data_IF_752563609371
#
_entry.id   IF_752563609371
#
_cell.length_a   1.000
_cell.length_b   1.000
_cell.length_c   1.000
_cell.angle_alpha   90.00
_cell.angle_beta   90.00
_cell.angle_gamma   90.00
#
_symmetry.space_group_name_H-M   'P 1'
#
loop_
_entity.id
_entity.type
_entity.pdbx_description
1 polymer ?
#
# COMPACT_ATOMS: atom_id res chain seq x y z
N UNK A 1 12.91 2.68 -18.36
CA UNK A 1 13.63 3.76 -19.98
C UNK A 1 14.88 3.96 -19.93
N UNK A 2 15.52 4.23 -18.50
CA UNK A 2 16.93 5.20 -18.56
C UNK A 2 18.00 4.04 -18.46
N UNK A 3 17.48 2.52 -17.99
CA UNK A 3 19.01 1.61 -18.02
C UNK A 3 18.78 1.49 -19.16
N UNK A 4 17.52 1.29 -20.71
CA UNK A 4 17.73 1.34 -21.88
C UNK A 4 18.79 2.05 -22.82
N UNK A 5 18.64 3.11 -22.31
CA UNK A 5 19.35 4.59 -22.89
C UNK A 5 20.82 4.28 -22.26
N UNK A 6 21.16 3.83 -21.56
CA UNK A 6 22.23 3.69 -21.11
C UNK A 6 23.51 2.87 -21.24
N UNK A 7 23.04 1.88 -22.31
CA UNK A 7 23.78 0.56 -22.71
C UNK A 7 24.41 -0.07 -21.51
N UNK A 8 24.66 0.37 -19.93
CA UNK A 8 25.67 -0.43 -19.43
C UNK A 8 25.03 -1.93 -19.06
N UNK A 9 25.84 -3.22 -19.85
CA UNK A 9 25.53 -4.46 -19.49
C UNK A 9 25.76 -4.28 -18.15
N UNK A 10 25.15 -5.27 -17.67
CA UNK A 10 25.02 -5.62 -16.01
C UNK A 10 24.60 -4.53 -14.55
N UNK A 11 24.22 -3.70 -14.81
CA UNK A 11 23.85 -2.70 -14.28
C UNK A 11 21.58 -2.41 -14.27
N UNK A 12 21.46 -2.89 -15.08
CA UNK A 12 19.89 -2.99 -15.16
C UNK A 12 19.21 -3.25 -13.81
N UNK A 13 19.13 -4.46 -13.31
CA UNK A 13 18.56 -4.82 -12.07
C UNK A 13 18.85 -3.90 -11.15
N UNK A 14 19.80 -3.80 -11.03
CA UNK A 14 20.20 -2.20 -9.70
C UNK A 14 19.67 -1.04 -10.53
N UNK A 15 19.55 -0.55 -11.37
CA UNK A 15 18.58 0.55 -11.85
C UNK A 15 17.43 0.57 -11.26
N UNK A 16 16.71 -0.82 -11.72
CA UNK A 16 15.11 -0.86 -11.62
C UNK A 16 15.26 -0.95 -10.07
N UNK A 17 16.16 -2.00 -9.03
CA UNK A 17 15.72 -1.74 -7.74
C UNK A 17 15.31 -0.30 -7.09
N UNK A 18 16.76 0.51 -7.56
CA UNK A 18 16.95 2.14 -7.42
C UNK A 18 15.65 2.58 -7.44
N UNK A 19 14.82 2.41 -8.70
CA UNK A 19 13.92 2.75 -9.20
C UNK A 19 12.80 2.92 -8.27
N UNK A 20 12.41 1.65 -8.10
CA UNK A 20 11.13 0.90 -7.36
C UNK A 20 11.48 1.51 -5.93
N UNK A 21 12.47 1.47 -5.16
CA UNK A 21 12.84 2.30 -3.78
C UNK A 21 12.42 3.59 -3.54
N UNK A 22 13.07 4.23 -4.90
CA UNK A 22 12.59 5.72 -4.67
C UNK A 22 11.33 5.82 -5.28
N UNK A 23 10.44 5.28 -6.00
CA UNK A 23 9.52 5.06 -6.19
C UNK A 23 8.28 5.25 -4.71
N UNK A 24 8.41 4.40 -4.30
CA UNK A 24 8.00 4.29 -3.05
C UNK A 24 8.12 4.63 -1.95
N UNK A 25 9.65 5.37 -1.94
CA UNK A 25 9.79 6.47 -0.95
C UNK A 25 9.10 7.74 -1.37
N UNK A 26 9.06 8.25 -2.91
CA UNK A 26 8.25 9.23 -3.23
C UNK A 26 6.57 9.14 -2.77
N UNK A 27 6.30 7.90 -2.90
CA UNK A 27 4.74 7.93 -2.38
C UNK A 27 4.53 7.81 -1.12
N UNK A 28 5.24 7.27 -0.40
CA UNK A 28 4.93 7.47 1.47
C UNK A 28 6.01 8.52 2.40
N UNK A 29 6.76 9.00 1.84
CA UNK A 29 8.16 10.08 2.58
C UNK A 29 8.67 8.77 3.65
N UNK A 30 8.86 7.91 3.19
CA UNK A 30 9.56 6.96 3.61
C UNK A 30 10.80 5.96 3.38
N UNK A 31 12.21 6.88 3.62
CA UNK A 31 13.10 6.34 2.56
C UNK A 31 13.55 5.03 3.28
N UNK A 32 13.98 4.49 4.75
CA UNK A 32 13.83 3.65 5.22
C UNK A 32 13.21 2.19 4.52
N UNK A 33 11.87 2.45 4.39
CA UNK A 33 10.94 1.27 4.29
C UNK A 33 10.68 1.26 2.54
N UNK A 34 11.12 2.02 1.45
CA UNK A 34 11.44 2.04 0.21
C UNK A 34 12.97 1.13 -0.14
N UNK A 35 14.00 1.04 1.34
CA UNK A 35 15.22 0.67 1.07
C UNK A 35 14.79 -0.98 1.43
N UNK A 36 14.33 -0.93 2.60
CA UNK A 36 13.73 -2.54 3.04
C UNK A 36 12.75 -3.05 2.40
N UNK A 37 11.84 -2.18 1.22
CA UNK A 37 11.24 -3.36 0.51
C UNK A 37 11.88 -3.89 -0.85
N UNK A 38 13.02 -3.24 -1.38
CA UNK A 38 14.07 -4.11 -2.08
C UNK A 38 14.82 -5.28 -1.09
N UNK A 39 14.75 -4.69 -0.16
CA UNK A 39 15.90 -6.23 0.70
C UNK A 39 15.54 -7.24 0.98
N UNK A 40 13.93 -6.72 1.52
CA UNK A 40 13.39 -7.87 1.91
C UNK A 40 12.04 -8.66 0.91
N UNK A 41 11.70 -8.12 0.19
CA UNK A 41 10.50 -8.52 -0.84
C UNK A 41 11.28 -8.48 -2.04
N UNK A 42 11.94 -7.64 -2.81
CA UNK A 42 12.05 -7.73 -3.71
C UNK A 42 13.37 -8.75 -4.02
N UNK A 43 14.20 -8.98 -2.76
CA UNK A 43 15.20 -9.89 -2.74
C UNK A 43 15.48 -11.03 -4.23
N UNK A 44 14.59 -11.93 -4.03
CA UNK A 44 14.12 -12.65 -5.11
C UNK A 44 14.75 -12.76 -6.47
N UNK A 45 14.26 -11.19 -6.84
CA UNK A 45 14.53 -10.53 -8.27
C UNK A 45 15.99 -9.60 -8.81
N UNK A 46 16.34 -9.52 -7.66
CA UNK A 46 17.59 -8.66 -7.91
C UNK A 46 18.97 -9.47 -7.39
N UNK A 47 19.80 -9.43 -8.02
CA UNK A 47 21.27 -10.03 -7.33
C UNK A 47 22.15 -8.42 -6.39
N UNK A 48 22.20 -9.65 -5.39
CA UNK A 48 22.73 -8.60 -4.33
C UNK A 48 24.37 -8.40 -4.55
N UNK A 49 24.64 -7.00 -4.72
CA UNK A 49 25.90 -6.46 -4.62
C UNK A 49 25.94 -5.48 -3.88
N UNK A 50 26.82 -5.40 -3.32
CA UNK A 50 27.51 -4.29 -2.63
C UNK A 50 27.10 -2.56 -3.41
N UNK A 51 27.27 -3.16 -4.32
CA UNK A 51 27.58 -1.80 -5.38
C UNK A 51 25.79 -1.50 -5.80
N UNK A 52 25.37 -2.62 -5.69
CA UNK A 52 23.86 -2.62 -6.11
C UNK A 52 23.02 -1.74 -4.66
N UNK A 53 23.34 -2.24 -3.74
CA UNK A 53 22.65 -1.54 -2.37
C UNK A 53 23.26 -0.04 -2.30
N UNK A 54 24.36 0.60 -2.33
CA UNK A 54 24.82 1.77 -2.29
C UNK A 54 23.68 2.73 -3.30
N UNK A 55 23.95 1.95 -4.43
CA UNK A 55 22.65 2.91 -5.53
C UNK A 55 21.66 3.37 -5.42
N UNK A 56 20.96 2.11 -4.56
CA UNK A 56 19.45 2.24 -3.82
C UNK A 56 19.45 3.67 -3.00
N UNK A 57 20.42 3.21 -2.06
CA UNK A 57 20.09 4.67 -1.11
C UNK A 57 20.64 6.03 -1.78
N UNK A 58 21.27 6.03 -2.31
CA UNK A 58 21.23 7.05 -3.59
C UNK A 58 20.38 7.83 -4.39
N UNK A 59 19.46 6.95 -4.68
CA UNK A 59 18.61 7.06 -5.47
C UNK A 59 17.34 7.01 -4.46
N UNK A 60 17.40 6.51 -3.70
CA UNK A 60 16.37 6.93 -2.13
C UNK A 60 15.92 8.37 -1.99
N UNK A 61 17.53 8.72 -1.17
CA UNK A 61 17.54 9.75 -0.58
C UNK A 61 17.57 11.01 -1.80
N UNK A 62 18.15 10.95 -3.04
CA UNK A 62 17.47 12.38 -4.00
C UNK A 62 15.97 11.80 -4.15
N UNK A 63 15.26 10.89 -4.18
CA UNK A 63 13.89 10.74 -4.60
C UNK A 63 13.43 11.38 -3.35
N UNK A 64 13.66 11.24 -2.27
CA UNK A 64 13.18 12.07 -0.88
C UNK A 64 13.68 13.27 -0.85
N UNK A 65 14.45 13.96 -1.07
CA UNK A 65 15.31 15.48 -1.06
C UNK A 65 13.65 15.86 -2.28
N UNK A 66 13.75 15.38 -3.50
CA UNK A 66 12.87 15.87 -4.79
C UNK A 66 11.78 15.80 -3.99
N UNK A 67 10.92 14.91 -3.39
CA UNK A 67 9.39 15.05 -2.47
C UNK A 67 9.88 16.21 -1.40
N UNK A 68 10.30 16.28 -0.33
CA UNK A 68 10.18 17.12 0.52
C UNK A 68 10.55 18.81 -0.28
N UNK A 69 11.21 19.38 -1.15
CA UNK A 69 11.38 20.15 -2.15
C UNK A 69 9.73 20.56 -2.32
N UNK A 70 8.98 19.83 -2.85
CA UNK A 70 7.22 20.17 -3.62
C UNK A 70 6.80 19.65 -2.65
N UNK A 71 6.93 19.11 -1.75
CA UNK A 71 5.60 18.88 -0.50
C UNK A 71 6.18 19.28 0.84
N UNK A 72 6.81 19.57 1.26
CA UNK A 72 7.35 20.29 1.99
C UNK A 72 7.66 18.90 3.21
N UNK A 73 8.37 19.36 3.99
CA UNK A 73 8.89 18.36 5.56
C UNK A 73 7.95 17.41 6.54
N UNK A 74 6.65 17.72 6.19
CA UNK A 74 5.60 16.70 6.50
C UNK A 74 5.96 15.65 6.46
N UNK A 75 5.42 14.60 7.49
CA UNK A 75 5.00 13.40 7.32
C UNK A 75 3.99 13.22 6.41
N UNK A 76 3.17 12.01 6.21
CA UNK A 76 2.52 11.70 4.92
C UNK A 76 1.12 11.48 5.93
N UNK A 77 1.46 10.97 7.21
CA UNK A 77 0.84 10.73 8.27
C UNK A 77 1.01 11.13 10.05
N UNK A 78 0.63 12.16 10.41
CA UNK A 78 0.98 12.84 11.65
C UNK A 78 0.31 12.35 12.50
N UNK A 79 0.92 11.20 13.45
CA UNK A 79 0.05 10.76 14.70
C UNK A 79 0.84 11.01 15.88
N UNK A 80 -0.24 11.85 17.06
CA UNK A 80 -0.13 12.20 17.97
C UNK A 80 0.97 11.57 18.81
N UNK A 81 2.03 12.22 20.08
CA UNK A 81 2.82 11.09 20.98
C UNK A 81 1.75 10.66 21.66
N UNK A 82 1.92 9.06 21.54
CA UNK A 82 1.04 8.28 22.44
C UNK A 82 2.01 7.96 23.84
N UNK A 83 1.32 7.61 24.83
CA UNK A 83 2.07 7.13 25.86
C UNK A 83 2.85 5.51 25.97
N UNK A 84 4.17 5.10 26.81
CA UNK A 84 4.68 4.41 26.52
C UNK A 84 3.87 2.69 26.66
N UNK A 85 3.93 2.13 25.95
CA UNK A 85 3.50 0.74 26.22
C UNK A 85 4.27 -0.19 27.61
N UNK A 86 3.29 -0.27 28.49
CA UNK A 86 4.20 -0.48 30.06
C UNK A 86 4.29 -2.47 29.45
N UNK A 87 5.55 -3.10 29.54
CA UNK A 87 5.77 -4.20 29.74
C UNK A 87 4.77 -5.54 29.75
N UNK A 88 3.91 -5.27 30.68
CA UNK A 88 2.83 -6.09 31.09
C UNK A 88 1.48 -6.15 30.06
N UNK A 89 1.78 -5.34 28.95
CA UNK A 89 0.83 -5.52 27.68
C UNK A 89 1.17 -5.47 26.79
N UNK A 90 2.79 -6.01 26.74
CA UNK A 90 3.61 -7.32 25.14
C UNK A 90 2.46 -8.15 24.70
N UNK A 91 2.04 -9.17 26.08
CA UNK A 91 1.41 -10.05 25.18
C UNK A 91 0.17 -9.63 24.30
N UNK A 92 -0.90 -8.84 24.65
CA UNK A 92 -1.68 -7.86 23.98
C UNK A 92 -1.13 -7.65 22.83
N UNK A 93 -0.04 -7.58 22.14
CA UNK A 93 0.38 -7.02 20.82
C UNK A 93 0.95 -8.55 19.94
N UNK A 94 0.91 -9.77 20.65
CA UNK A 94 1.80 -10.70 19.93
C UNK A 94 0.31 -11.70 19.64
N UNK A 95 -0.80 -11.36 20.69
CA UNK A 95 -2.35 -11.82 20.47
C UNK A 95 -2.99 -11.51 19.23
N UNK A 96 -2.74 -9.82 19.28
CA UNK A 96 -3.36 -9.46 18.10
C UNK A 96 -2.69 -9.63 16.97
N UNK A 97 -1.10 -9.91 16.67
CA UNK A 97 -0.24 -10.72 15.78
C UNK A 97 -0.79 -11.36 15.28
N UNK A 98 -1.06 -12.35 16.27
CA UNK A 98 -1.59 -13.79 15.71
C UNK A 98 -3.21 -13.85 14.86
N UNK A 99 -3.92 -12.78 15.60
CA UNK A 99 -4.82 -12.51 14.93
C UNK A 99 -4.80 -12.01 13.13
N UNK A 100 -3.79 -11.10 13.40
CA UNK A 100 -3.87 -10.39 11.67
C UNK A 100 -3.33 -11.24 10.81
N UNK A 101 -1.90 -12.23 11.01
CA UNK A 101 -1.52 -13.18 10.63
C UNK A 101 -2.82 -14.25 9.87
N UNK A 102 -3.49 -14.85 10.65
CA UNK A 102 -5.00 -15.41 10.48
C UNK A 102 -5.80 -14.63 9.59
N UNK A 103 -6.20 -13.56 9.87
CA UNK A 103 -6.79 -12.25 8.87
C UNK A 103 -6.42 -11.97 7.19
N UNK A 104 -4.61 -11.82 7.31
CA UNK A 104 -4.11 -11.73 6.55
C UNK A 104 -4.00 -12.75 5.33
N UNK A 105 -3.66 -14.17 5.72
CA UNK A 105 -4.20 -15.53 4.97
C UNK A 105 -5.32 -15.87 4.34
N UNK A 106 -6.03 -15.08 5.18
CA UNK A 106 -7.92 -15.09 4.47
C UNK A 106 -7.99 -14.09 3.56
N UNK A 107 -7.71 -12.87 3.72
CA UNK A 107 -7.46 -12.03 2.71
C UNK A 107 -6.99 -12.19 1.86
N UNK A 108 -5.41 -12.68 1.97
CA UNK A 108 -4.82 -13.04 0.37
C UNK A 108 -5.34 -14.50 -0.31
N UNK A 109 -6.04 -15.55 0.45
CA UNK A 109 -6.81 -16.05 -0.37
C UNK A 109 -8.15 -15.47 -0.97
N UNK A 110 -9.00 -14.77 -0.48
CA UNK A 110 -10.29 -13.94 -0.83
C UNK A 110 -9.66 -12.88 -2.17
N UNK A 111 -8.62 -12.79 -1.68
CA UNK A 111 -7.98 -11.64 -3.05
C UNK A 111 -7.87 -12.56 -4.53
N UNK A 112 -7.27 -13.42 -4.27
CA UNK A 112 -6.61 -14.35 -5.64
C UNK A 112 -7.74 -14.77 -6.20
N UNK A 113 -9.35 -15.75 -5.17
CA UNK A 113 -10.22 -16.08 -6.18
C UNK A 113 -10.97 -15.22 -6.64
N UNK A 114 -11.04 -13.40 -5.92
CA UNK A 114 -12.06 -12.98 -6.86
C UNK A 114 -11.58 -12.43 -8.24
N UNK A 115 -9.93 -12.65 -7.68
CA UNK A 115 -8.86 -12.05 -8.91
C UNK A 115 -9.44 -12.98 -10.41
N UNK A 116 -9.34 -14.22 -9.59
CA UNK A 116 -9.73 -15.54 -10.60
C UNK A 116 -11.56 -15.01 -11.29
N UNK A 117 -12.22 -14.88 -10.63
CA UNK A 117 -13.59 -14.86 -11.08
C UNK A 117 -13.60 -13.83 -12.11
N UNK A 118 -12.80 -12.33 -11.79
CA UNK A 118 -13.13 -11.26 -12.81
C UNK A 118 -12.48 -12.00 -13.88
N UNK A 119 -11.08 -12.62 -14.10
CA UNK A 119 -10.38 -13.08 -14.82
C UNK A 119 -11.45 -13.89 -15.95
N UNK A 120 -12.17 -15.13 -15.49
CA UNK A 120 -13.25 -15.74 -16.12
C UNK A 120 -14.14 -14.94 -16.72
N UNK A 121 -14.59 -13.77 -15.69
CA UNK A 121 -15.86 -12.91 -16.53
C UNK A 121 -15.47 -11.88 -17.34
N UNK A 122 -14.06 -11.76 -17.72
CA UNK A 122 -13.87 -11.13 -18.93
C UNK A 122 -13.76 -11.39 -20.38
N UNK A 123 -13.16 -13.23 -19.88
CA UNK A 123 -12.57 -13.83 -21.07
C UNK A 123 -11.81 -13.15 -22.26
N UNK A 124 -10.81 -12.68 -21.70
CA UNK A 124 -10.12 -11.70 -22.18
C UNK A 124 -10.91 -10.72 -23.45
N UNK A 125 -12.18 -10.48 -23.14
CA UNK A 125 -12.72 -9.06 -23.91
C UNK A 125 -11.97 -7.91 -23.17
N UNK A 126 -11.49 -6.99 -24.32
CA UNK A 126 -10.98 -5.75 -23.48
C UNK A 126 -12.41 -4.95 -23.33
N UNK A 127 -13.38 -5.04 -23.80
CA UNK A 127 -14.81 -4.22 -23.89
C UNK A 127 -15.55 -4.34 -22.11
N UNK A 128 -15.65 -5.86 -21.87
CA UNK A 128 -16.10 -6.41 -20.58
C UNK A 128 -15.28 -6.01 -19.39
N UNK A 129 -13.77 -5.44 -19.65
CA UNK A 129 -12.84 -5.14 -18.39
C UNK A 129 -13.02 -3.49 -18.10
N UNK A 130 -13.36 -2.70 -19.86
CA UNK A 130 -13.07 -1.25 -19.80
C UNK A 130 -14.55 -1.12 -19.11
N UNK A 131 -15.95 -1.67 -19.18
CA UNK A 131 -16.73 -1.29 -18.76
C UNK A 131 -17.08 -1.92 -17.05
N UNK A 132 -16.66 -2.92 -16.98
CA UNK A 132 -16.46 -3.53 -15.15
C UNK A 132 -14.96 -2.34 -14.95
N UNK A 133 -14.58 -2.15 -15.01
CA UNK A 133 -13.92 -0.82 -14.85
C UNK A 133 -14.46 0.48 -14.67
N UNK A 134 -15.46 1.08 -15.73
CA UNK A 134 -15.89 2.31 -15.32
C UNK A 134 -17.32 1.70 -14.29
N UNK A 135 -17.81 0.62 -14.29
CA UNK A 135 -18.75 0.41 -13.27
C UNK A 135 -18.74 0.54 -11.32
N UNK A 136 -17.29 -0.33 -11.56
CA UNK A 136 -16.67 -0.07 -10.32
C UNK A 136 -16.22 1.48 -9.85
N UNK A 137 -15.00 1.83 -11.09
CA UNK A 137 -14.69 3.22 -10.60
C UNK A 137 -15.84 3.91 -10.27
N UNK A 138 -16.78 4.45 -10.87
CA UNK A 138 -18.34 4.75 -11.28
C UNK A 138 -18.70 4.58 -9.61
N UNK A 139 -19.19 3.54 -9.09
CA UNK A 139 -19.62 2.90 -8.02
C UNK A 139 -18.27 3.73 -6.98
N UNK A 140 -16.85 3.21 -7.08
CA UNK A 140 -16.31 4.02 -5.83
C UNK A 140 -16.40 5.41 -5.89
N UNK A 141 -16.39 6.24 -6.86
CA UNK A 141 -16.49 7.63 -7.04
C UNK A 141 -17.69 8.10 -6.28
N UNK A 142 -19.03 7.79 -6.68
CA UNK A 142 -20.40 7.68 -5.91
C UNK A 142 -20.45 7.60 -4.56
N UNK A 143 -19.61 6.39 -3.81
CA UNK A 143 -19.15 6.18 -2.80
C UNK A 143 -17.96 6.92 -1.79
N UNK A 144 -17.50 7.87 -2.95
CA UNK A 144 -16.96 8.39 -2.16
C UNK A 144 -17.33 10.01 -1.95
N UNK A 145 -18.20 10.02 -2.35
CA UNK A 145 -19.16 11.49 -2.41
C UNK A 145 -20.11 11.27 -0.94
N UNK A 146 -20.61 10.15 -0.74
CA UNK A 146 -21.37 9.96 0.11
C UNK A 146 -20.34 9.59 1.79
N UNK A 147 -19.49 8.39 1.38
CA UNK A 147 -19.05 7.64 2.26
C UNK A 147 -17.41 7.81 2.13
N UNK A 148 -16.97 8.93 2.20
CA UNK A 148 -15.39 8.94 1.94
C UNK A 148 -14.55 8.20 2.82
N UNK A 149 -14.64 8.14 3.66
CA UNK A 149 -13.76 7.21 4.48
C UNK A 149 -13.96 5.43 4.26
N UNK A 150 -14.62 5.19 3.29
CA UNK A 150 -14.88 3.66 2.75
C UNK A 150 -14.39 3.64 1.74
N UNK A 151 -13.59 5.06 0.49
CA UNK A 151 -13.04 5.20 -0.49
C UNK A 151 -12.13 6.32 -0.23
N UNK A 152 -11.16 5.65 -1.47
CA UNK A 152 -9.40 6.53 -1.49
C UNK A 152 -8.15 5.80 -0.68
N UNK A 153 -7.64 6.22 -0.69
CA UNK A 153 -6.08 5.67 -0.10
C UNK A 153 -6.08 5.55 1.08
N UNK A 154 -6.97 6.32 1.85
CA UNK A 154 -7.56 6.09 3.60
C UNK A 154 -6.57 6.79 4.14
N UNK A 155 -5.54 8.09 3.85
CA UNK A 155 -4.54 8.77 5.00
C UNK A 155 -5.52 9.52 5.89
N UNK A 156 -6.65 10.13 5.01
CA UNK A 156 -7.36 11.28 5.62
C UNK A 156 -8.47 10.58 6.95
N UNK A 157 -8.65 9.24 7.22
CA UNK A 157 -8.98 8.82 8.13
C UNK A 157 -8.65 8.07 9.26
N UNK A 158 -7.12 8.12 9.46
CA UNK A 158 -5.83 7.75 9.94
C UNK A 158 -6.11 8.65 11.34
N UNK A 159 -6.04 9.86 11.17
CA UNK A 159 -6.09 11.02 12.26
C UNK A 159 -7.04 10.78 12.85
N UNK A 160 -8.41 10.79 12.49
CA UNK A 160 -9.23 11.23 12.87
C UNK A 160 -10.24 9.64 13.74
N UNK A 161 -9.31 8.45 13.23
CA UNK A 161 -9.30 7.10 13.99
C UNK A 161 -8.79 7.49 15.64
N UNK A 162 -7.33 7.54 15.10
CA UNK A 162 -6.12 8.16 16.45
C UNK A 162 -7.01 9.05 16.91
N UNK A 163 -7.78 9.58 17.09
CA UNK A 163 -8.18 10.48 18.36
C UNK A 163 -9.85 9.66 18.57
N UNK A 164 -9.76 8.98 18.45
CA UNK A 164 -11.17 8.42 19.19
C UNK A 164 -12.21 8.46 18.71
N UNK A 165 -12.81 9.51 17.20
CA UNK A 165 -13.68 10.05 16.91
C UNK A 165 -14.98 9.15 16.46
N UNK A 166 -14.72 8.06 16.43
CA UNK A 166 -15.64 7.03 15.58
C UNK A 166 -16.07 5.90 16.76
N UNK A 167 -17.42 5.56 16.94
CA UNK A 167 -18.04 3.93 17.77
C UNK A 167 -17.19 2.97 16.99
N UNK A 168 -17.00 1.89 18.07
CA UNK A 168 -16.41 0.60 17.68
C UNK A 168 -17.73 0.14 16.52
N UNK A 169 -18.96 0.55 16.62
CA UNK A 169 -19.49 -0.71 15.54
C UNK A 169 -19.42 0.32 14.24
N UNK A 170 -18.93 1.83 14.25
CA UNK A 170 -18.53 2.06 12.97
C UNK A 170 -17.16 1.89 12.20
N UNK A 171 -16.02 1.50 13.30
CA UNK A 171 -14.94 1.02 12.62
C UNK A 171 -15.21 -0.36 12.27
N UNK A 172 -15.87 -1.24 13.13
CA UNK A 172 -16.37 -2.39 12.37
C UNK A 172 -16.81 -2.20 10.90
N UNK A 173 -17.76 -1.51 10.91
CA UNK A 173 -18.22 -1.64 9.14
C UNK A 173 -17.60 -0.52 8.09
N UNK A 174 -17.18 0.22 8.79
CA UNK A 174 -15.79 0.78 7.61
C UNK A 174 -14.69 -0.36 7.80
N UNK A 175 -14.46 -1.04 8.40
CA UNK A 175 -13.16 -2.46 8.24
C UNK A 175 -13.86 -3.29 7.12
N UNK A 176 -15.25 -3.96 7.32
CA UNK A 176 -15.65 -4.51 6.09
C UNK A 176 -15.91 -3.77 5.13
N UNK A 177 -16.35 -2.55 4.92
CA UNK A 177 -16.75 -2.13 3.93
C UNK A 177 -15.36 -1.55 2.76
N UNK A 178 -14.81 -1.37 3.70
CA UNK A 178 -13.15 -1.03 2.74
C UNK A 178 -12.58 -2.05 2.38
N UNK A 179 -13.02 -3.35 3.21
CA UNK A 179 -12.16 -4.48 2.78
C UNK A 179 -12.47 -5.13 1.29
N UNK A 180 -14.22 -5.10 1.28
CA UNK A 180 -14.74 -5.10 0.46
C UNK A 180 -14.47 -3.89 -1.15
N UNK A 181 -14.42 -3.10 -0.84
CA UNK A 181 -14.19 -1.78 -1.73
C UNK A 181 -12.59 -2.12 -2.31
N UNK A 182 -11.45 -2.28 -1.61
CA UNK A 182 -10.20 -2.46 -1.99
C UNK A 182 -10.20 -4.07 -2.57
N UNK A 183 -10.63 -5.33 -2.67
CA UNK A 183 -10.45 -6.44 -3.34
C UNK A 183 -11.31 -6.03 -4.73
N UNK A 184 -12.39 -5.78 -4.28
CA UNK A 184 -13.13 -5.47 -5.86
C UNK A 184 -12.54 -4.55 -6.81
N UNK A 185 -12.29 -3.10 -6.41
CA UNK A 185 -11.24 -2.63 -7.12
C UNK A 185 -9.57 -3.01 -7.63
N UNK A 186 -9.31 -3.98 -6.40
CA UNK A 186 -7.73 -4.54 -6.81
C UNK A 186 -8.05 -5.94 -7.69
N UNK A 187 -9.25 -6.63 -7.54
CA UNK A 187 -9.74 -7.74 -8.27
C UNK A 187 -10.04 -7.09 -9.58
N UNK A 188 -10.57 -6.08 -9.84
CA UNK A 188 -10.62 -5.88 -11.38
C UNK A 188 -9.57 -5.54 -12.51
N UNK A 189 -8.64 -5.64 -11.80
CA UNK A 189 -7.34 -4.94 -12.30
C UNK A 189 -7.23 -3.69 -12.52
N UNK A 190 -8.04 -2.98 -11.97
CA UNK A 190 -7.44 -1.76 -12.23
C UNK A 190 -5.80 -1.19 -11.98
N UNK A 191 -5.16 -0.37 -12.85
CA UNK A 191 -4.08 0.48 -12.47
C UNK A 191 -3.92 0.48 -11.14
N UNK A 192 -3.43 0.13 -9.89
CA UNK A 192 -3.75 0.58 -8.63
C UNK A 192 -2.84 -0.10 -7.41
N UNK A 193 -2.02 0.31 -6.34
CA UNK A 193 -0.89 -0.59 -5.44
C UNK A 193 -1.84 -0.33 -4.45
N UNK A 194 -1.90 -1.73 -3.82
CA UNK A 194 -2.58 -2.36 -2.80
C UNK A 194 -1.81 -1.92 -1.07
N UNK A 195 -1.23 -1.41 -1.47
CA UNK A 195 -0.11 -1.12 0.12
C UNK A 195 -0.82 0.42 1.07
N UNK A 196 -1.12 1.08 0.21
CA UNK A 196 -2.11 2.14 0.77
C UNK A 196 -3.48 1.64 1.98
N UNK A 197 -4.35 1.00 1.09
CA UNK A 197 -5.41 0.45 1.43
C UNK A 197 -5.06 -0.65 2.64
N UNK A 198 -4.00 -1.38 2.79
CA UNK A 198 -3.43 -2.14 3.61
C UNK A 198 -3.26 -1.40 5.03
N UNK A 199 -2.58 -0.14 4.82
CA UNK A 199 -2.24 1.09 5.74
C UNK A 199 -3.85 1.22 6.44
N UNK A 200 -4.25 1.20 5.88
CA UNK A 200 -5.56 1.85 6.43
C UNK A 200 -6.41 1.06 6.95
N UNK A 201 -6.43 -0.20 6.48
CA UNK A 201 -7.09 -1.29 7.27
C UNK A 201 -6.71 -1.95 8.58
N UNK A 202 -5.58 -1.82 8.17
CA UNK A 202 -4.75 -2.42 10.25
C UNK A 202 -4.93 -0.84 10.70
N UNK A 203 -4.92 0.29 10.47
CA UNK A 203 -5.24 1.62 11.49
C UNK A 203 -6.91 1.32 11.63
N UNK A 204 -7.49 0.66 11.33
CA UNK A 204 -9.21 0.91 11.34
C UNK A 204 -9.37 -0.26 12.20
N UNK A 205 -8.44 -1.30 12.23
CA UNK A 205 -8.86 -2.56 13.71
C UNK A 205 -8.25 -1.70 14.77
N UNK A 206 -7.11 -1.19 14.64
CA UNK A 206 -6.46 -0.63 16.18
C UNK A 206 -5.57 0.98 15.81
#
# INVERSE_FOLDING_TARGET
MMSLALKIKGTRQTLLATGAAAGLTAAFNAPLAGILFIIEEMRPQFKYNLISIKSVFIGVIMSCIVFRLINGEGGVIQIGKFSSAPMNTLWLYLVLGMLFGVVGVIFSKLLFYVQTQFQHFYQDKTSRFVLAGGVIGGACGLLALIIPEITGGGFSIIPALSAGGYSLTALLIFFVLRTITTIISFSSGAPGGIFAPHISLRHTLW
#
